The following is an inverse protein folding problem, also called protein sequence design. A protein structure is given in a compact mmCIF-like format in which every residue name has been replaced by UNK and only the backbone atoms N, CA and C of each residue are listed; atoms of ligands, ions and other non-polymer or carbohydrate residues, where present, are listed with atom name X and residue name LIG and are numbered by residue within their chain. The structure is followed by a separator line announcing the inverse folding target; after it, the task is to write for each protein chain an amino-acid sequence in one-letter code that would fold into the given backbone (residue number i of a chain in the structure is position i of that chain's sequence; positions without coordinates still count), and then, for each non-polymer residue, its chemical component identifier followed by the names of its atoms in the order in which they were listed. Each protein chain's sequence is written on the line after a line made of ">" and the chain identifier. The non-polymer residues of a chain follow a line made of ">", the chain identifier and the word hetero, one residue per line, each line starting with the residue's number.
data_IF_349826344567
#
_entry.id   IF_349826344567
#
_cell.length_a   1.000
_cell.length_b   1.000
_cell.length_c   1.000
_cell.angle_alpha   90.00
_cell.angle_beta   90.00
_cell.angle_gamma   90.00
#
_symmetry.space_group_name_H-M   'P 1'
#
loop_
_entity.id
_entity.type
_entity.pdbx_description
1 polymer ?
#
# COMPACT_ATOMS: atom_id res chain seq x y z
N UNK A 1 19.07 -53.73 -42.24
CA UNK A 1 19.85 -52.86 -41.45
C UNK A 1 18.91 -51.57 -40.01
N UNK A 2 17.70 -52.36 -39.85
CA UNK A 2 16.33 -51.37 -39.34
C UNK A 2 16.84 -51.94 -37.80
N UNK A 3 17.09 -53.25 -36.96
CA UNK A 3 17.51 -53.79 -36.55
C UNK A 3 18.56 -53.11 -35.81
N UNK A 4 20.18 -52.85 -36.02
CA UNK A 4 21.25 -52.35 -35.48
C UNK A 4 20.34 -50.84 -35.61
N UNK A 5 19.69 -50.07 -36.04
CA UNK A 5 18.89 -48.59 -36.21
C UNK A 5 18.71 -48.59 -35.18
N UNK A 6 17.65 -49.20 -35.14
CA UNK A 6 16.94 -49.22 -33.49
C UNK A 6 17.52 -49.66 -32.18
N UNK A 7 18.37 -50.37 -32.13
CA UNK A 7 19.07 -50.09 -30.68
C UNK A 7 20.87 -49.21 -30.64
N UNK A 8 20.82 -48.65 -31.68
CA UNK A 8 21.69 -47.56 -31.56
C UNK A 8 20.63 -46.02 -31.14
N UNK A 9 19.62 -46.21 -31.25
CA UNK A 9 18.77 -45.04 -30.80
C UNK A 9 18.14 -44.90 -29.76
N UNK A 10 17.98 -45.94 -29.11
CA UNK A 10 18.17 -46.57 -27.79
C UNK A 10 18.98 -46.22 -26.97
N UNK A 11 20.19 -46.79 -27.48
CA UNK A 11 21.36 -46.89 -26.46
C UNK A 11 21.52 -45.20 -26.20
N UNK A 12 21.39 -44.19 -27.13
CA UNK A 12 21.20 -42.58 -27.70
C UNK A 12 20.65 -42.13 -26.90
N UNK A 13 19.40 -42.89 -26.35
CA UNK A 13 18.36 -42.06 -25.41
C UNK A 13 18.76 -42.61 -24.22
N UNK A 14 19.19 -43.83 -23.90
CA UNK A 14 19.88 -43.93 -22.39
C UNK A 14 20.93 -43.16 -22.14
N UNK A 15 22.02 -43.06 -23.01
CA UNK A 15 22.79 -42.24 -22.67
C UNK A 15 22.86 -41.04 -22.23
N UNK A 16 21.72 -40.07 -23.16
CA UNK A 16 21.08 -38.42 -22.58
C UNK A 16 20.38 -39.11 -21.43
N UNK A 17 20.01 -39.68 -20.85
CA UNK A 17 19.37 -39.92 -19.73
C UNK A 17 20.19 -40.02 -18.71
N UNK A 18 21.24 -40.59 -19.10
CA UNK A 18 22.60 -41.14 -17.90
C UNK A 18 23.06 -40.04 -17.62
N UNK A 19 23.54 -39.01 -18.61
CA UNK A 19 24.31 -37.60 -18.49
C UNK A 19 23.01 -36.96 -17.51
N UNK A 20 21.83 -36.50 -18.14
CA UNK A 20 20.71 -35.85 -16.99
C UNK A 20 20.79 -36.31 -15.59
N UNK A 21 21.60 -37.81 -15.55
CA UNK A 21 21.23 -38.38 -13.94
C UNK A 21 22.28 -37.46 -12.98
N UNK A 22 23.00 -37.63 -14.05
CA UNK A 22 24.59 -37.15 -13.46
C UNK A 22 24.54 -35.93 -13.13
N UNK A 23 24.21 -34.68 -13.79
CA UNK A 23 24.05 -33.58 -14.01
C UNK A 23 23.50 -32.81 -12.38
N UNK A 24 24.13 -32.08 -12.00
CA UNK A 24 23.89 -31.31 -10.72
C UNK A 24 22.56 -31.01 -10.77
N UNK A 25 21.62 -31.16 -10.02
CA UNK A 25 19.89 -30.67 -9.35
C UNK A 25 20.44 -29.31 -9.18
N UNK A 26 19.48 -28.98 -9.92
CA UNK A 26 19.04 -27.07 -9.87
C UNK A 26 17.97 -27.27 -8.87
N UNK A 27 16.92 -28.11 -8.99
CA UNK A 27 15.84 -27.61 -7.83
C UNK A 27 16.11 -27.14 -6.70
N UNK A 28 15.62 -26.22 -6.19
CA UNK A 28 15.50 -25.18 -4.93
C UNK A 28 14.48 -26.45 -4.02
N UNK A 29 15.26 -26.84 -2.75
CA UNK A 29 14.61 -27.71 -1.92
C UNK A 29 13.99 -26.45 -0.57
N UNK A 30 12.17 -26.09 -1.21
CA UNK A 30 11.66 -25.27 -0.10
C UNK A 30 10.82 -25.86 0.17
N UNK A 31 10.82 -25.82 1.72
CA UNK A 31 10.99 -24.49 2.90
C UNK A 31 12.76 -24.49 4.06
N UNK A 32 13.35 -25.72 3.21
CA UNK A 32 14.60 -25.66 3.92
C UNK A 32 15.64 -24.92 3.49
N UNK A 33 15.85 -24.29 2.55
CA UNK A 33 16.75 -22.95 1.92
C UNK A 33 16.06 -21.96 2.43
N UNK A 34 14.92 -21.64 2.89
CA UNK A 34 14.09 -20.64 3.25
C UNK A 34 15.33 -19.52 3.59
N UNK A 35 16.79 -19.75 3.91
CA UNK A 35 17.44 -18.18 4.84
C UNK A 35 17.95 -18.59 4.02
N UNK A 36 18.53 -19.02 2.62
CA UNK A 36 19.74 -19.05 1.53
C UNK A 36 19.39 -18.97 0.47
N UNK A 37 17.77 -18.60 0.03
CA UNK A 37 16.77 -18.56 -0.95
C UNK A 37 17.23 -16.76 -1.83
N UNK A 38 17.62 -16.92 -2.81
CA UNK A 38 17.66 -15.43 -3.75
C UNK A 38 16.42 -14.80 -4.11
N UNK A 39 16.05 -14.10 -3.58
CA UNK A 39 14.89 -13.70 -3.96
C UNK A 39 14.93 -12.22 -5.12
N UNK A 40 14.81 -12.08 -6.50
CA UNK A 40 14.97 -11.04 -6.99
C UNK A 40 14.73 -9.66 -6.38
N UNK A 41 15.60 -8.67 -7.09
CA UNK A 41 15.22 -7.24 -6.25
C UNK A 41 13.60 -6.71 -6.59
N UNK A 42 13.54 -7.19 -8.01
CA UNK A 42 11.98 -6.55 -8.76
C UNK A 42 11.00 -7.21 -8.08
N UNK A 43 11.24 -8.57 -7.41
CA UNK A 43 9.82 -9.07 -6.49
C UNK A 43 9.36 -8.32 -5.57
N UNK A 44 7.75 -8.39 -6.27
CA UNK A 44 6.36 -7.89 -5.66
C UNK A 44 5.64 -9.18 -4.84
N UNK A 45 6.03 -8.96 -3.86
CA UNK A 45 5.36 -10.08 -2.56
C UNK A 45 4.34 -8.99 -1.69
N UNK A 46 4.15 -8.63 -0.66
CA UNK A 46 3.48 -7.67 -0.47
C UNK A 46 3.90 -6.32 -0.26
N UNK A 47 2.32 -5.41 -0.08
CA UNK A 47 2.66 -3.96 -0.23
C UNK A 47 2.57 -3.63 1.46
N UNK A 48 3.49 -2.40 1.42
CA UNK A 48 3.02 -2.14 2.83
C UNK A 48 3.16 -0.50 2.92
N UNK A 49 2.97 0.02 3.64
CA UNK A 49 3.05 1.41 4.14
C UNK A 49 4.45 0.80 5.08
N UNK A 50 5.32 2.04 5.01
CA UNK A 50 6.03 2.33 5.54
C UNK A 50 6.15 3.22 6.61
N UNK A 51 6.31 3.12 8.01
CA UNK A 51 5.95 3.74 9.19
C UNK A 51 7.21 3.97 9.50
N UNK A 52 7.22 5.70 10.27
CA UNK A 52 8.20 5.76 11.30
C UNK A 52 8.38 5.94 12.42
N UNK A 53 9.14 5.41 13.38
CA UNK A 53 9.84 5.57 14.59
C UNK A 53 8.52 5.87 15.73
N UNK A 54 7.79 6.97 15.28
CA UNK A 54 6.65 7.40 15.67
C UNK A 54 5.61 7.26 15.53
N UNK A 55 5.36 6.42 14.18
CA UNK A 55 3.97 5.52 13.90
C UNK A 55 3.52 6.28 12.12
N UNK A 56 4.22 7.89 12.22
CA UNK A 56 3.59 8.35 11.12
C UNK A 56 4.00 7.91 9.84
N UNK A 57 3.24 8.30 8.88
CA UNK A 57 3.08 7.68 7.72
C UNK A 57 2.98 8.65 6.43
N UNK A 58 3.78 8.64 5.51
CA UNK A 58 3.98 9.59 4.57
C UNK A 58 2.68 9.87 3.27
N UNK A 59 1.70 9.54 3.71
CA UNK A 59 0.54 9.41 3.38
C UNK A 59 -0.13 10.43 2.97
N UNK A 60 -1.01 11.44 2.00
CA UNK A 60 -1.85 12.57 2.06
C UNK A 60 -3.24 12.62 2.24
N UNK A 61 -3.71 10.64 2.08
CA UNK A 61 -4.53 10.60 1.86
C UNK A 61 -5.46 11.26 0.44
N UNK A 62 -4.71 11.18 -0.93
CA UNK A 62 -5.07 11.19 -2.08
C UNK A 62 -5.65 10.76 -2.63
N UNK A 63 -5.96 9.39 -2.27
CA UNK A 63 -6.98 8.44 -3.51
C UNK A 63 -6.11 8.14 -4.51
N UNK A 64 -5.16 8.60 -4.95
CA UNK A 64 -4.66 8.13 -6.69
C UNK A 64 -4.36 6.92 -6.71
N UNK A 65 -3.79 5.88 -5.75
CA UNK A 65 -3.51 4.45 -5.56
C UNK A 65 -5.09 4.00 -5.33
N UNK A 66 -5.76 4.21 -4.91
CA UNK A 66 -7.19 3.79 -4.88
C UNK A 66 -7.93 3.57 -6.65
N UNK A 67 -7.54 5.05 -7.51
CA UNK A 67 -8.32 5.10 -8.39
C UNK A 67 -7.38 4.39 -9.54
N UNK A 68 -6.02 4.38 -9.55
CA UNK A 68 -4.93 3.55 -10.20
C UNK A 68 -4.98 2.19 -10.01
N UNK A 69 -5.56 1.57 -9.11
CA UNK A 69 -6.13 0.27 -8.70
C UNK A 69 -6.99 -0.35 -9.97
N UNK A 70 -6.72 -1.71 -10.86
CA UNK A 70 -7.69 -1.82 -11.94
C UNK A 70 -8.76 -2.91 -11.08
N UNK A 71 -8.21 -3.48 -10.31
CA UNK A 71 -9.15 -4.33 -9.55
C UNK A 71 -9.82 -4.08 -7.96
N UNK A 72 -9.81 -2.72 -7.93
CA UNK A 72 -10.26 -1.92 -6.53
C UNK A 72 -9.86 -2.96 -5.03
N UNK A 73 -8.40 -3.39 -5.37
CA UNK A 73 -7.93 -4.13 -4.23
C UNK A 73 -7.67 -3.06 -3.03
N UNK A 74 -7.91 -1.60 -3.01
CA UNK A 74 -7.05 -0.20 -2.02
C UNK A 74 -8.62 0.17 -1.76
N UNK A 75 -9.31 0.57 -0.99
CA UNK A 75 -9.89 1.79 -0.43
C UNK A 75 -9.35 1.74 0.44
N UNK A 76 -9.81 3.34 0.54
CA UNK A 76 -8.88 4.82 1.36
C UNK A 76 -9.78 5.53 2.20
N UNK A 77 -9.97 5.18 3.23
CA UNK A 77 -10.97 5.95 4.32
C UNK A 77 -10.11 7.78 4.93
N UNK A 78 -11.25 8.66 4.55
CA UNK A 78 -10.42 9.84 5.19
C UNK A 78 -11.21 10.93 5.46
N UNK A 79 -11.02 11.49 6.33
CA UNK A 79 -11.31 12.70 6.91
C UNK A 79 -10.79 13.82 6.60
N UNK A 80 -11.96 15.27 6.73
CA UNK A 80 -11.52 16.77 6.80
C UNK A 80 -11.16 17.03 8.03
N UNK A 81 -9.95 17.58 8.42
CA UNK A 81 -9.35 17.77 9.84
C UNK A 81 -9.20 19.22 9.48
N UNK A 82 -9.49 19.78 10.79
CA UNK A 82 -8.64 21.23 10.86
C UNK A 82 -7.54 21.36 11.65
N UNK A 83 -6.20 21.93 11.06
CA UNK A 83 -5.36 22.06 11.95
C UNK A 83 -5.14 23.00 12.72
N UNK A 84 -4.08 23.59 13.89
CA UNK A 84 -4.36 24.40 14.79
C UNK A 84 -3.96 25.79 13.88
N UNK A 85 -3.23 25.54 12.82
CA UNK A 85 -3.39 27.10 11.79
C UNK A 85 -4.60 27.22 11.19
N UNK A 86 -5.99 26.74 11.52
CA UNK A 86 -7.23 26.98 10.65
C UNK A 86 -6.86 26.25 9.18
N UNK A 87 -6.00 25.52 8.97
CA UNK A 87 -5.90 24.82 7.52
C UNK A 87 -6.59 23.81 7.28
N UNK A 88 -7.45 23.54 6.50
CA UNK A 88 -8.41 22.38 6.16
C UNK A 88 -6.98 21.17 5.57
N UNK A 89 -7.25 19.93 6.26
CA UNK A 89 -6.60 18.30 5.97
C UNK A 89 -6.80 17.57 5.60
N UNK A 90 -6.25 16.36 4.97
CA UNK A 90 -6.91 15.17 4.57
C UNK A 90 -6.33 14.32 6.16
N UNK A 91 -6.81 13.63 6.84
CA UNK A 91 -6.46 12.73 7.72
C UNK A 91 -6.78 11.30 6.89
N UNK A 92 -5.88 10.43 6.97
CA UNK A 92 -6.01 9.18 6.54
C UNK A 92 -6.50 8.65 7.88
N UNK A 93 -7.66 7.84 7.67
CA UNK A 93 -8.75 7.06 8.85
C UNK A 93 -7.97 5.96 8.75
N UNK A 94 -8.51 5.37 7.58
CA UNK A 94 -7.84 4.06 7.23
C UNK A 94 -7.31 3.84 5.89
N UNK A 95 -6.84 2.64 5.67
CA UNK A 95 -6.57 2.00 4.45
C UNK A 95 -6.45 0.81 4.09
N UNK A 96 -7.49 0.30 3.49
CA UNK A 96 -7.60 -0.84 3.40
C UNK A 96 -7.23 -1.61 1.81
N UNK A 97 -6.48 -2.76 2.24
CA UNK A 97 -5.74 -3.45 1.16
C UNK A 97 -6.21 -4.83 0.84
N UNK A 98 -6.85 -5.65 -0.07
CA UNK A 98 -7.53 -6.79 0.12
C UNK A 98 -5.93 -7.38 -1.14
N UNK A 99 -5.44 -8.22 0.00
CA UNK A 99 -4.23 -9.18 -1.44
C UNK A 99 -4.97 -10.01 -1.95
N UNK A 100 -5.82 -10.85 -1.54
CA UNK A 100 -6.07 -11.67 -2.30
C UNK A 100 -6.96 -11.29 -3.87
N UNK A 101 -7.07 -9.62 -3.70
CA UNK A 101 -7.76 -9.16 -5.11
C UNK A 101 -6.42 -8.66 -6.05
N UNK A 102 -5.30 -8.27 -5.17
CA UNK A 102 -4.16 -8.19 -5.58
C UNK A 102 -3.47 -8.55 -6.96
N UNK A 103 -3.33 -7.89 -7.79
CA UNK A 103 -2.75 -8.72 -9.25
C UNK A 103 -0.80 -8.26 -9.14
N UNK A 104 -0.43 -7.78 -8.47
CA UNK A 104 0.93 -7.33 -8.05
C UNK A 104 1.43 -6.51 -9.16
N UNK A 105 0.91 -5.54 -10.12
CA UNK A 105 0.94 -4.64 -11.03
C UNK A 105 1.72 -3.22 -10.74
N UNK A 106 1.88 -2.74 -9.64
CA UNK A 106 3.00 -1.88 -8.98
C UNK A 106 2.20 -0.54 -9.38
N UNK A 107 1.19 -0.27 -10.05
CA UNK A 107 0.20 0.68 -10.74
C UNK A 107 0.04 2.03 -9.38
N UNK A 108 -0.18 1.20 -8.36
CA UNK A 108 -0.60 2.06 -7.04
C UNK A 108 0.59 2.70 -6.58
N UNK A 109 1.98 2.26 -6.78
CA UNK A 109 3.26 2.51 -6.22
C UNK A 109 3.19 3.90 -6.81
N UNK A 110 3.69 3.73 -8.62
CA UNK A 110 3.65 4.25 -9.19
C UNK A 110 2.87 5.32 -9.39
N UNK A 111 1.80 5.47 -8.97
CA UNK A 111 0.72 6.36 -9.09
C UNK A 111 1.17 7.60 -7.39
N UNK A 112 1.87 6.83 -6.70
CA UNK A 112 1.73 7.22 -5.25
C UNK A 112 3.02 8.83 -5.39
N UNK A 113 2.45 9.89 -5.18
CA UNK A 113 3.66 11.32 -5.66
C UNK A 113 4.45 11.42 -4.21
N UNK A 114 4.05 10.59 -3.03
CA UNK A 114 5.23 10.51 -1.53
C UNK A 114 5.68 9.22 -1.46
N UNK A 115 5.50 8.54 -2.56
CA UNK A 115 6.23 7.27 -2.20
C UNK A 115 6.04 6.49 -0.90
N UNK A 116 4.84 5.96 -0.54
CA UNK A 116 4.27 6.44 0.82
C UNK A 116 3.94 4.49 0.79
N UNK A 117 3.38 3.75 -0.37
CA UNK A 117 3.17 2.59 -0.23
C UNK A 117 4.47 2.56 -1.27
N UNK A 118 4.83 0.53 -0.67
CA UNK A 118 5.65 0.12 -1.35
C UNK A 118 5.76 -1.54 -1.18
N UNK A 119 6.23 -2.49 -1.94
CA UNK A 119 6.45 -3.64 -2.56
C UNK A 119 7.30 -4.32 -2.06
N UNK A 120 7.00 -4.92 -0.93
CA UNK A 120 8.13 -5.87 -0.06
C UNK A 120 8.62 -6.93 -0.77
N UNK A 121 9.23 -8.13 -0.30
CA UNK A 121 9.98 -9.35 -0.63
C UNK A 121 9.06 -10.46 -0.08
N UNK A 122 8.36 -10.10 0.72
CA UNK A 122 7.48 -10.84 1.46
C UNK A 122 6.42 -11.85 0.80
N UNK A 123 6.28 -13.18 0.68
CA UNK A 123 5.08 -13.68 -0.56
C UNK A 123 4.93 -15.07 0.44
N UNK A 124 4.87 -15.37 1.68
CA UNK A 124 4.32 -16.15 2.40
C UNK A 124 3.14 -16.11 2.69
N UNK A 125 2.05 -15.80 2.12
CA UNK A 125 0.50 -15.14 2.47
C UNK A 125 -0.15 -16.56 2.34
N UNK A 126 -0.02 -17.87 2.86
CA UNK A 126 -0.67 -18.61 3.00
C UNK A 126 -1.72 -18.66 4.24
N UNK A 127 -2.93 -18.51 3.91
CA UNK A 127 -4.04 -18.58 4.92
C UNK A 127 -5.37 -19.28 4.95
N UNK A 128 -5.65 -19.52 5.85
CA UNK A 128 -7.21 -20.67 6.04
C UNK A 128 -8.78 -19.70 5.49
N UNK A 129 -8.43 -18.71 6.07
CA UNK A 129 -9.57 -17.66 5.40
C UNK A 129 -9.25 -16.52 4.82
N UNK A 130 -10.50 -16.25 3.84
CA UNK A 130 -9.60 -14.85 2.72
C UNK A 130 -9.86 -13.60 4.03
N UNK A 131 -10.75 -13.30 4.70
CA UNK A 131 -10.72 -12.28 5.09
C UNK A 131 -9.32 -12.46 6.07
N UNK A 132 -8.39 -12.77 6.01
CA UNK A 132 -7.04 -13.18 6.92
C UNK A 132 -6.02 -12.07 5.67
N UNK A 133 -6.57 -12.05 4.45
CA UNK A 133 -5.54 -11.45 3.54
C UNK A 133 -6.10 -9.57 3.33
N UNK A 134 -7.03 -9.26 3.89
CA UNK A 134 -7.59 -8.14 4.35
C UNK A 134 -6.73 -7.42 5.11
N UNK A 135 -5.78 -6.45 4.60
CA UNK A 135 -5.04 -5.70 5.42
C UNK A 135 -5.07 -4.29 6.14
N UNK A 136 -5.57 -3.60 6.90
CA UNK A 136 -5.18 -2.26 7.38
C UNK A 136 -3.32 -2.02 7.37
N UNK A 137 -3.31 -1.17 6.35
CA UNK A 137 -1.81 -0.93 6.01
C UNK A 137 -1.34 0.41 6.98
N UNK A 138 -2.37 1.01 7.16
CA UNK A 138 -2.10 2.59 8.30
C UNK A 138 -2.19 2.32 9.83
N UNK A 139 -1.95 2.71 11.20
CA UNK A 139 -2.02 2.91 12.19
C UNK A 139 -3.14 3.63 11.97
N UNK A 140 -4.28 3.30 12.45
CA UNK A 140 -5.54 4.18 12.81
C UNK A 140 -5.48 5.50 13.70
N UNK A 141 -5.20 6.56 13.46
CA UNK A 141 -5.40 7.90 14.38
C UNK A 141 -5.97 7.50 15.65
N UNK A 142 -4.67 7.59 16.71
CA UNK A 142 -5.87 7.85 17.97
C UNK A 142 -7.08 8.32 18.75
N UNK A 143 -7.70 7.76 19.58
CA UNK A 143 -8.74 8.76 19.67
C UNK A 143 -8.63 10.45 20.28
N UNK A 144 -7.70 10.33 21.10
CA UNK A 144 -7.12 11.68 21.58
C UNK A 144 -6.23 12.68 20.54
N UNK A 145 -6.26 12.26 19.11
CA UNK A 145 -5.48 12.72 18.04
C UNK A 145 -6.67 13.43 17.50
N UNK A 146 -8.03 12.64 17.26
CA UNK A 146 -9.24 12.85 16.70
C UNK A 146 -9.72 13.66 17.82
N UNK A 147 -9.91 13.92 18.78
CA UNK A 147 -10.32 14.78 19.85
C UNK A 147 -9.82 15.83 19.47
N UNK A 148 -8.21 16.42 19.63
CA UNK A 148 -7.49 17.46 19.48
C UNK A 148 -7.83 18.41 18.25
N UNK A 149 -7.89 17.13 17.13
CA UNK A 149 -8.71 17.98 15.66
C UNK A 149 -9.91 18.38 15.75
N UNK A 150 -11.13 17.91 16.81
CA UNK A 150 -12.43 18.17 16.66
C UNK A 150 -12.16 19.50 17.66
N UNK A 151 -11.51 20.12 18.53
CA UNK A 151 -10.79 21.22 19.15
C UNK A 151 -10.61 21.89 18.31
N UNK A 152 -9.66 21.61 17.46
CA UNK A 152 -9.15 22.55 16.78
C UNK A 152 -10.26 23.11 15.82
N UNK A 153 -10.87 22.46 15.48
CA UNK A 153 -11.99 22.29 14.22
C UNK A 153 -13.06 23.67 15.29
N UNK A 154 -13.42 23.26 16.27
CA UNK A 154 -14.72 24.50 16.91
C UNK A 154 -14.14 25.50 16.93
N UNK A 155 -12.32 26.02 17.58
CA UNK A 155 -11.64 26.84 17.72
C UNK A 155 -11.56 27.92 16.59
N UNK A 156 -11.35 27.29 15.46
CA UNK A 156 -11.22 28.01 13.79
C UNK A 156 -12.95 28.42 13.46
N UNK A 157 -13.83 27.27 13.36
CA UNK A 157 -15.53 27.85 13.93
C UNK A 157 -15.69 29.36 14.57
N UNK A 158 -14.75 29.02 15.51
CA UNK A 158 -14.90 30.53 17.02
C UNK A 158 -14.68 31.55 15.98
N UNK A 159 -13.21 31.68 16.18
CA UNK A 159 -12.49 32.63 15.12
C UNK A 159 -13.30 33.12 13.55
N UNK A 160 -13.79 32.16 12.96
CA UNK A 160 -14.31 33.00 11.86
C UNK A 160 -15.45 33.38 12.29
N UNK A 161 -16.58 32.93 12.89
CA UNK A 161 -17.74 33.50 13.17
C UNK A 161 -17.35 35.02 13.88
N UNK A 162 -16.23 34.97 14.81
CA UNK A 162 -15.59 36.33 15.57
C UNK A 162 -15.30 37.38 14.31
N UNK A 163 -14.45 37.14 13.67
CA UNK A 163 -13.87 37.69 12.18
C UNK A 163 -15.14 38.41 11.09
N UNK A 164 -16.38 37.42 11.21
CA UNK A 164 -17.40 37.59 10.53
C UNK A 164 -18.25 38.85 10.96
N UNK A 165 -18.51 38.60 11.87
CA UNK A 165 -18.84 39.95 13.20
C UNK A 165 -18.40 40.76 13.22
N UNK A 166 -16.79 41.20 13.06
CA UNK A 166 -16.22 42.42 13.40
C UNK A 166 -16.41 42.93 11.34
N UNK A 167 -16.21 42.07 10.33
CA UNK A 167 -16.70 42.90 9.46
C UNK A 167 -17.82 43.06 9.00
N UNK A 168 -18.96 42.73 9.50
CA UNK A 168 -20.39 43.58 9.79
C UNK A 168 -20.56 45.14 10.48
N UNK A 169 -19.50 45.04 11.85
CA UNK A 169 -19.74 46.25 12.06
C UNK A 169 -18.73 47.10 11.18
N UNK A 170 -17.95 46.82 10.85
CA UNK A 170 -16.85 48.00 9.67
C UNK A 170 -17.79 48.30 9.06
N UNK A 171 -18.87 47.54 7.98
CA UNK A 171 -19.79 47.86 6.78
C UNK A 171 -20.88 48.41 7.66
N UNK A 172 -21.09 48.89 8.95
CA UNK A 172 -22.43 49.56 8.91
C UNK A 172 -21.89 51.14 9.38
N UNK A 173 -20.67 51.56 9.22
CA UNK A 173 -20.49 53.16 9.90
C UNK A 173 -20.04 53.89 8.53
N UNK A 174 -20.42 52.91 7.24
CA UNK A 174 -20.30 54.53 6.21
C UNK A 174 -21.35 54.87 5.59
N UNK A 175 -22.83 54.63 6.26
CA UNK A 175 -23.56 55.27 5.69
C UNK A 175 -24.81 56.27 6.15
N UNK A 176 -23.81 56.89 7.12
CA UNK A 176 -24.33 57.95 8.26
C UNK A 176 -24.12 59.21 7.89
N UNK A 177 -22.87 59.70 6.68
CA UNK A 177 -22.79 61.48 6.59
C UNK A 177 -22.90 61.37 4.73
N UNK A 178 -23.87 61.39 4.36
CA UNK A 178 -24.65 62.44 3.46
C UNK A 178 -26.39 63.09 3.50
#
# INVERSE_FOLDING_TARGET
>A
GGALAGIKTLLTGMDITMGEYATRKITEQYPENRKTQHIAERHRGTLVMPHDENGNNKCTACTLCEKACPNGSIKILSQMVTTADGKKKKLLTDYMYDLGDCMFCQLCVNACPQNAIEFVKDFENAVFNRNALKQHLNVPPTEEELAQYAENAKQAAAKAAEAAKQAETASGNDKKEE
#
